data_IF_191242402607
#
_entry.id   IF_191242402607
#
_cell.length_a   1.000
_cell.length_b   1.000
_cell.length_c   1.000
_cell.angle_alpha   90.00
_cell.angle_beta   90.00
_cell.angle_gamma   90.00
#
_symmetry.space_group_name_H-M   'P 1'
#
loop_
_entity.id
_entity.type
_entity.pdbx_description
1 polymer ?
#
# COMPACT_ATOMS: atom_id res chain seq x y z
N UNK A 1 -22.91 -30.09 0.74
CA UNK A 1 -21.96 -29.76 0.59
C UNK A 1 -21.29 -28.73 0.52
N UNK A 2 -21.03 -27.77 2.11
CA UNK A 2 -20.59 -26.65 2.23
C UNK A 2 -19.33 -26.91 1.98
N UNK A 3 -19.39 -25.99 0.53
CA UNK A 3 -17.58 -25.39 0.99
C UNK A 3 -17.05 -24.39 1.81
N UNK A 4 -16.55 -24.74 2.40
CA UNK A 4 -15.69 -23.99 3.45
C UNK A 4 -14.60 -22.93 2.56
N UNK A 5 -15.43 -21.91 2.05
CA UNK A 5 -14.77 -20.67 1.61
C UNK A 5 -13.45 -20.52 2.65
N UNK A 6 -12.54 -20.94 2.42
CA UNK A 6 -11.04 -20.48 3.12
C UNK A 6 -11.37 -18.68 3.01
N UNK A 7 -11.76 -18.40 3.55
CA UNK A 7 -11.43 -16.51 3.51
C UNK A 7 -9.55 -16.20 4.00
N UNK A 8 -9.15 -16.31 3.02
CA UNK A 8 -7.56 -15.71 2.66
C UNK A 8 -7.40 -14.62 2.91
N UNK A 9 -6.93 -14.02 3.96
CA UNK A 9 -6.32 -13.06 4.38
C UNK A 9 -5.45 -12.14 3.83
N UNK A 10 -5.17 -11.32 2.89
CA UNK A 10 -3.84 -11.38 1.68
C UNK A 10 -3.22 -10.49 3.06
N UNK A 11 -1.99 -10.15 3.23
CA UNK A 11 -0.94 -9.54 3.35
C UNK A 11 -0.70 -8.45 2.81
N UNK A 12 -0.30 -7.00 3.30
CA UNK A 12 0.10 -6.06 2.67
C UNK A 12 1.68 -5.88 3.39
N UNK A 13 2.99 -6.25 3.10
CA UNK A 13 3.72 -5.39 3.30
C UNK A 13 4.47 -4.15 2.46
N UNK A 14 4.65 -3.38 4.05
CA UNK A 14 4.92 -2.11 2.78
C UNK A 14 6.62 -2.15 4.02
N UNK A 15 7.13 -1.26 3.41
CA UNK A 15 8.80 -1.00 2.91
C UNK A 15 9.15 0.04 2.78
N UNK A 16 9.98 0.59 3.37
CA UNK A 16 10.34 1.97 2.52
C UNK A 16 12.70 1.42 2.41
N UNK A 17 12.73 1.70 0.96
CA UNK A 17 14.08 1.62 0.89
C UNK A 17 14.93 2.87 0.26
N UNK A 18 15.42 3.25 1.47
CA UNK A 18 16.14 5.08 1.85
C UNK A 18 17.56 4.73 1.01
N UNK A 19 17.94 5.60 -0.29
CA UNK A 19 19.29 6.25 -0.16
C UNK A 19 19.45 7.51 0.34
N UNK A 20 18.63 8.05 0.59
CA UNK A 20 18.64 9.72 1.42
C UNK A 20 18.45 9.16 2.95
N UNK A 21 18.89 9.91 3.76
CA UNK A 21 19.13 9.99 5.24
C UNK A 21 17.38 10.88 5.90
N UNK A 22 17.68 12.02 4.67
CA UNK A 22 16.66 12.65 4.88
C UNK A 22 15.05 12.15 4.95
N UNK A 23 14.96 11.61 3.31
CA UNK A 23 13.85 10.66 3.67
C UNK A 23 13.81 9.36 4.51
N UNK A 24 14.86 8.46 4.85
CA UNK A 24 14.71 7.42 5.98
C UNK A 24 14.16 8.29 7.16
N UNK A 25 14.30 9.84 7.80
CA UNK A 25 13.87 9.80 8.57
C UNK A 25 12.43 10.37 8.36
N UNK A 26 12.15 11.07 7.09
CA UNK A 26 10.69 11.67 6.97
C UNK A 26 9.94 10.13 7.36
N UNK A 27 10.03 9.10 6.76
CA UNK A 27 9.72 7.85 6.67
C UNK A 27 9.73 7.00 8.31
N UNK A 28 10.25 7.44 9.29
CA UNK A 28 10.54 7.32 10.68
C UNK A 28 9.80 8.09 11.36
N UNK A 29 9.09 9.45 10.80
CA UNK A 29 8.09 9.79 11.55
C UNK A 29 7.00 9.93 11.34
N UNK A 30 6.36 9.57 9.97
CA UNK A 30 5.51 9.37 9.33
C UNK A 30 5.01 7.79 10.00
N UNK A 31 5.85 7.22 10.12
CA UNK A 31 5.55 5.79 9.76
C UNK A 31 4.38 5.07 10.92
N UNK A 32 4.26 5.77 11.91
CA UNK A 32 3.79 5.71 13.30
C UNK A 32 2.08 6.18 12.96
N UNK A 33 2.07 7.00 12.07
CA UNK A 33 0.71 7.79 11.57
C UNK A 33 -0.10 6.60 10.23
N UNK A 34 1.04 6.12 9.73
CA UNK A 34 0.60 5.12 8.42
C UNK A 34 0.27 3.98 8.75
N UNK A 35 0.76 3.44 10.16
CA UNK A 35 0.44 1.98 10.33
C UNK A 35 -1.22 1.39 11.00
N UNK A 36 -1.90 2.39 11.28
CA UNK A 36 -3.60 2.39 11.32
C UNK A 36 -4.47 1.83 9.99
N UNK A 37 -3.36 2.56 8.99
CA UNK A 37 -4.16 2.41 7.60
C UNK A 37 -3.56 1.05 6.87
N UNK A 38 -2.31 0.58 7.47
CA UNK A 38 -1.70 -0.72 6.92
C UNK A 38 -2.48 -1.74 7.54
N UNK A 39 -3.01 -1.56 9.35
CA UNK A 39 -3.42 -2.63 9.55
C UNK A 39 -4.97 -2.30 9.05
N UNK A 40 -5.74 -1.60 8.66
CA UNK A 40 -6.79 -1.55 7.63
C UNK A 40 -6.83 -2.47 6.59
N UNK A 41 -5.94 -2.05 5.82
CA UNK A 41 -5.87 -2.49 4.54
C UNK A 41 -6.06 -4.74 4.77
N UNK A 42 -5.07 -4.95 5.98
CA UNK A 42 -4.74 -6.37 6.55
C UNK A 42 -5.84 -7.07 6.53
N UNK A 43 -7.12 -6.37 7.46
CA UNK A 43 -8.35 -6.82 7.61
C UNK A 43 -9.22 -6.86 6.15
N UNK A 44 -9.12 -6.39 5.02
CA UNK A 44 -10.10 -6.89 4.12
C UNK A 44 -10.31 -8.50 3.87
N UNK A 45 -11.25 -8.87 3.85
CA UNK A 45 -11.72 -10.01 3.97
C UNK A 45 -12.20 -9.98 2.17
N UNK A 46 -11.46 -10.40 1.13
CA UNK A 46 -11.16 -10.55 -0.44
C UNK A 46 -12.03 -11.39 -0.66
N UNK A 47 -13.20 -11.31 -1.80
CA UNK A 47 -14.21 -12.51 -2.21
C UNK A 47 -13.33 -13.37 -3.30
N UNK A 48 -12.20 -12.53 -4.12
CA UNK A 48 -11.46 -13.37 -5.05
C UNK A 48 -9.80 -12.95 -4.79
N UNK A 49 -9.10 -13.80 -3.49
CA UNK A 49 -7.78 -13.84 -3.23
C UNK A 49 -7.17 -14.49 -4.19
N UNK A 50 -6.26 -13.33 -4.67
CA UNK A 50 -5.30 -14.07 -5.98
C UNK A 50 -3.72 -14.24 -5.65
N UNK A 51 -3.52 -13.61 -4.77
CA UNK A 51 -1.94 -13.38 -4.07
C UNK A 51 -2.04 -13.42 -2.33
N UNK A 52 -1.41 -14.10 -2.04
CA UNK A 52 -0.31 -14.42 -0.52
C UNK A 52 -0.35 -13.16 -0.09
N UNK A 53 0.13 -12.41 -0.61
CA UNK A 53 0.81 -11.01 0.53
C UNK A 53 0.68 -9.93 -1.41
N UNK A 54 0.95 -8.41 -0.91
CA UNK A 54 1.02 -7.36 -1.62
C UNK A 54 2.12 -7.10 -1.11
N UNK A 55 3.54 -6.75 -2.14
CA UNK A 55 4.74 -5.95 -1.14
C UNK A 55 4.69 -4.78 -2.27
N UNK A 56 4.46 -3.65 -1.50
CA UNK A 56 4.76 -2.43 -2.05
C UNK A 56 5.95 -1.95 -1.34
N UNK A 57 7.30 -1.75 -2.43
CA UNK A 57 8.44 -0.76 -1.90
C UNK A 57 8.58 0.28 -2.19
N UNK A 58 8.64 1.63 -1.38
CA UNK A 58 8.84 2.88 -1.90
C UNK A 58 10.30 3.19 -2.19
N UNK A 59 10.99 3.75 -2.40
CA UNK A 59 11.71 4.65 -2.81
C UNK A 59 12.21 6.28 -3.12
N UNK A 60 13.18 6.38 -2.69
CA UNK A 60 13.94 8.16 -3.26
C UNK A 60 14.74 7.84 -4.18
N UNK A 61 15.88 6.77 -4.77
CA UNK A 61 16.09 6.53 -5.72
C UNK A 61 15.81 6.66 -6.97
N UNK A 62 14.00 6.92 -7.06
CA UNK A 62 13.21 7.07 -8.24
C UNK A 62 12.51 8.56 -8.23
N UNK A 63 12.21 8.77 -9.40
CA UNK A 63 11.26 9.71 -9.23
C UNK A 63 9.76 9.88 -8.50
N UNK A 64 9.23 10.49 -8.13
CA UNK A 64 7.63 10.77 -7.79
C UNK A 64 7.06 10.13 -8.78
N UNK A 65 5.74 9.33 -8.93
CA UNK A 65 5.07 8.93 -10.32
C UNK A 65 5.75 8.06 -11.00
N UNK A 66 7.04 7.46 -10.55
CA UNK A 66 7.80 5.56 -10.78
C UNK A 66 6.76 5.07 -10.23
N UNK A 67 6.17 4.32 -10.84
CA UNK A 67 5.63 2.86 -10.51
C UNK A 67 6.39 1.84 -11.27
N UNK A 68 6.72 0.62 -10.73
CA UNK A 68 7.10 -0.77 -11.58
C UNK A 68 6.86 -1.65 -10.98
N UNK A 69 5.79 -2.62 -11.55
CA UNK A 69 5.72 -4.52 -11.15
C UNK A 69 6.88 -4.80 -11.41
N UNK A 70 7.16 -5.67 -10.38
CA UNK A 70 8.29 -6.57 -10.19
C UNK A 70 7.72 -7.79 -10.01
N UNK A 71 8.46 -8.30 -11.32
CA UNK A 71 8.10 -9.94 -10.86
C UNK A 71 8.67 -11.05 -10.06
N UNK A 72 7.83 -11.45 -9.35
CA UNK A 72 8.12 -12.39 -8.19
C UNK A 72 7.59 -13.85 -8.50
N UNK A 73 7.41 -14.71 -7.26
CA UNK A 73 6.77 -15.89 -7.31
C UNK A 73 5.03 -15.66 -7.53
N UNK A 74 4.49 -16.42 -7.96
CA UNK A 74 3.04 -16.81 -8.48
C UNK A 74 2.18 -16.25 -7.22
N UNK A 75 2.65 -15.96 -6.15
CA UNK A 75 2.23 -15.77 -4.78
C UNK A 75 2.26 -14.37 -4.43
N UNK A 76 2.66 -13.50 -5.19
CA UNK A 76 3.13 -12.33 -4.71
C UNK A 76 2.86 -11.07 -6.20
N UNK A 77 2.04 -10.50 -5.62
CA UNK A 77 2.67 -8.76 -6.36
C UNK A 77 3.14 -8.15 -5.57
N UNK A 78 4.15 -7.46 -6.47
CA UNK A 78 5.14 -6.97 -5.73
C UNK A 78 5.57 -5.38 -6.86
N UNK A 79 4.95 -4.46 -6.18
CA UNK A 79 5.69 -2.80 -7.03
C UNK A 79 6.34 -2.49 -6.34
N UNK A 80 7.59 -1.51 -6.83
CA UNK A 80 8.75 -0.57 -6.48
C UNK A 80 7.83 0.64 -7.14
N UNK A 81 8.12 1.80 -5.88
CA UNK A 81 7.18 3.49 -6.33
C UNK A 81 8.20 4.42 -5.94
N UNK A 82 8.18 5.14 -6.70
CA UNK A 82 9.26 6.28 -6.35
C UNK A 82 8.38 7.19 -5.85
N UNK A 83 9.27 7.98 -4.62
CA UNK A 83 9.05 8.97 -3.46
C UNK A 83 9.88 9.61 -3.00
N UNK A 84 9.59 11.11 -2.89
CA UNK A 84 10.32 11.96 -2.06
C UNK A 84 10.11 12.76 -0.81
N UNK A 85 10.70 12.88 -0.05
CA UNK A 85 10.62 13.60 1.23
C UNK A 85 10.62 15.56 1.14
N UNK A 86 10.35 15.77 -0.27
CA UNK A 86 10.00 16.94 -0.52
C UNK A 86 8.54 17.61 0.19
N UNK A 87 8.46 18.00 1.16
CA UNK A 87 7.17 18.62 1.99
C UNK A 87 7.31 18.49 3.30
N UNK A 88 6.37 18.72 4.18
CA UNK A 88 5.93 18.31 5.18
C UNK A 88 5.29 17.08 5.15
N UNK A 89 5.43 16.48 6.57
CA UNK A 89 5.07 15.01 6.96
C UNK A 89 3.48 14.38 6.42
N UNK A 90 2.52 15.77 6.06
CA UNK A 90 1.45 15.69 5.49
C UNK A 90 1.05 15.06 4.66
N UNK A 91 2.15 16.30 3.54
CA UNK A 91 2.27 16.10 2.19
C UNK A 91 3.00 14.20 1.86
N UNK A 92 3.79 14.18 2.31
CA UNK A 92 4.63 12.82 2.44
C UNK A 92 3.15 11.77 2.51
N UNK A 93 2.43 11.96 4.15
CA UNK A 93 1.78 10.79 3.89
C UNK A 93 0.77 10.38 2.83
N UNK A 94 0.42 11.63 2.19
CA UNK A 94 -0.67 11.96 1.14
C UNK A 94 0.23 11.30 -0.07
N UNK A 95 1.22 11.58 -0.41
CA UNK A 95 1.83 11.05 -1.09
C UNK A 95 2.12 9.01 -1.12
N UNK A 96 2.21 8.76 -0.08
CA UNK A 96 2.11 7.50 0.19
C UNK A 96 0.70 6.93 0.13
N UNK A 97 0.09 7.65 0.35
CA UNK A 97 -1.57 6.71 0.00
C UNK A 97 -1.69 6.71 -1.10
N UNK A 98 -1.23 7.55 -2.09
CA UNK A 98 -1.93 8.08 -3.82
C UNK A 98 -0.71 6.52 -4.05
N UNK A 99 0.02 6.26 -3.83
CA UNK A 99 0.62 5.32 -3.70
C UNK A 99 0.80 3.95 -3.69
N UNK A 100 0.12 3.71 -2.66
CA UNK A 100 -0.67 2.71 -1.67
C UNK A 100 -1.88 2.38 -2.86
N UNK A 101 -2.74 3.50 -3.33
CA UNK A 101 -4.19 3.49 -4.14
C UNK A 101 -3.79 2.98 -5.54
N UNK A 102 -2.36 3.63 -5.65
CA UNK A 102 -1.79 3.26 -7.36
C UNK A 102 -1.89 1.60 -7.42
N UNK A 103 -0.76 1.32 -6.47
CA UNK A 103 -0.51 -0.35 -6.40
C UNK A 103 -1.91 -1.72 -6.23
N UNK A 104 -2.82 -1.03 -5.41
CA UNK A 104 -3.64 -1.66 -5.31
C UNK A 104 -4.65 -1.49 -6.66
N UNK A 105 -4.75 -0.62 -8.03
CA UNK A 105 -5.06 -0.49 -8.74
C UNK A 105 -4.33 -1.45 -9.97
N UNK A 106 -3.33 -1.56 -9.72
CA UNK A 106 -2.27 -2.20 -10.91
C UNK A 106 -2.61 -4.00 -10.32
N UNK A 107 -2.61 -4.53 -9.09
CA UNK A 107 -2.68 -5.39 -8.76
C UNK A 107 -3.90 -6.10 -9.86
N UNK A 108 -3.99 -7.30 -10.14
CA UNK A 108 -5.47 -7.74 -10.52
C UNK A 108 -6.35 -8.84 -10.30
N UNK A 109 -6.85 -7.32 -9.37
CA UNK A 109 -8.12 -8.13 -8.55
C UNK A 109 -9.79 -7.89 -9.38
N UNK A 110 -10.33 -8.84 -8.56
CA UNK A 110 -11.94 -9.05 -8.87
C UNK A 110 -12.04 -6.93 -8.70
N UNK A 111 -13.32 -7.48 -9.71
CA UNK A 111 -13.60 -5.66 -9.91
C UNK A 111 -14.54 -5.15 -8.21
N UNK A 112 -15.35 -6.75 -7.75
CA UNK A 112 -15.50 -6.61 -5.81
C UNK A 112 -14.25 -6.24 -5.10
N UNK A 113 -13.69 -6.53 -5.43
CA UNK A 113 -12.23 -6.40 -3.86
C UNK A 113 -11.48 -5.17 -4.28
N UNK A 114 -11.60 -4.55 -5.68
CA UNK A 114 -10.83 -3.21 -5.82
C UNK A 114 -12.19 -2.54 -5.65
N UNK A 115 -13.29 -2.57 -5.47
CA UNK A 115 -14.53 -1.61 -4.91
C UNK A 115 -13.90 -1.70 -3.11
N UNK A 116 -13.70 -2.76 -2.49
CA UNK A 116 -13.52 -2.49 -1.30
C UNK A 116 -12.09 -1.63 -0.65
N UNK A 117 -11.03 -2.26 -1.75
CA UNK A 117 -10.12 -1.49 -1.12
C UNK A 117 -10.43 0.45 -1.67
N UNK A 118 -11.02 0.85 -1.89
CA UNK A 118 -11.47 2.25 -3.00
C UNK A 118 -12.49 2.67 -1.81
N UNK A 119 -12.81 2.13 -0.93
CA UNK A 119 -14.08 2.64 0.22
C UNK A 119 -13.06 2.40 1.54
N UNK A 120 -12.43 1.91 1.53
CA UNK A 120 -10.97 1.72 2.55
C UNK A 120 -10.05 3.10 2.42
N UNK A 121 -9.65 2.93 1.04
CA UNK A 121 -8.96 4.58 0.45
C UNK A 121 -9.73 5.66 1.21
N UNK A 122 -10.83 5.99 0.65
CA UNK A 122 -11.89 6.69 1.28
C UNK A 122 -11.81 6.91 2.90
N UNK A 123 -12.29 6.32 3.55
CA UNK A 123 -12.33 6.12 5.15
C UNK A 123 -10.72 6.40 5.20
N UNK A 124 -9.63 5.52 4.87
CA UNK A 124 -8.47 6.21 5.66
C UNK A 124 -7.62 7.76 5.08
N UNK A 125 -8.12 7.82 4.21
CA UNK A 125 -7.69 9.37 3.42
C UNK A 125 -8.68 10.31 5.00
N UNK A 126 -9.74 10.59 4.89
CA UNK A 126 -10.42 10.82 6.04
C UNK A 126 -9.28 11.16 7.69
N UNK A 127 -9.04 10.19 7.94
CA UNK A 127 -8.68 9.67 9.37
C UNK A 127 -7.23 10.57 9.44
N UNK A 128 -6.35 10.22 8.22
CA UNK A 128 -5.06 10.79 8.16
C UNK A 128 -4.81 12.59 8.11
N UNK A 129 -5.49 12.85 7.21
CA UNK A 129 -5.41 14.46 7.24
C UNK A 129 -6.16 14.78 8.54
N UNK A 130 -7.16 14.50 9.31
CA UNK A 130 -7.68 14.92 10.46
C UNK A 130 -7.14 15.14 11.64
N UNK A 131 -6.14 14.76 11.64
CA UNK A 131 -5.44 14.94 12.66
C UNK A 131 -3.89 15.97 12.44
#
# INVERSE_FOLDING_TARGET
>A
MSSLVRTITMKLEFSAIARDRSFDRAMRRVRPRLQPVLDAFERIELQHPIHEAILVGITDDKAPGFIEEIENNDGFFQVICGCSDSGSDNELLEAILGILRQSFRLCPFATSDHEEFEKLFAEMHQLILEE
#
